data_IF_469871470715
#
_entry.id   IF_469871470715
#
_cell.length_a   1.000
_cell.length_b   1.000
_cell.length_c   1.000
_cell.angle_alpha   90.00
_cell.angle_beta   90.00
_cell.angle_gamma   90.00
#
_symmetry.space_group_name_H-M   'P 1'
#
loop_
_entity.id
_entity.type
_entity.pdbx_description
1 polymer ?
#
# COMPACT_ATOMS: atom_id res chain seq x y z
N UNK A 1 30.67 3.29 11.01
CA UNK A 1 30.03 2.96 9.91
C UNK A 1 29.48 1.53 10.96
N UNK A 2 28.79 1.43 10.99
CA UNK A 2 28.16 -0.30 11.65
C UNK A 2 27.07 -1.01 10.38
N UNK A 3 27.86 -1.52 9.97
CA UNK A 3 26.95 -2.47 9.00
C UNK A 3 25.85 -3.64 10.09
N UNK A 4 24.53 -3.58 10.08
CA UNK A 4 23.21 -3.76 11.20
C UNK A 4 23.59 -5.10 10.24
N UNK A 5 23.40 -5.98 11.27
CA UNK A 5 23.43 -7.56 11.15
C UNK A 5 22.07 -8.17 10.06
N UNK A 6 22.49 -8.54 9.19
CA UNK A 6 21.61 -9.54 7.81
C UNK A 6 20.32 -9.81 8.90
N UNK A 7 19.40 -8.87 8.73
CA UNK A 7 17.95 -9.26 8.57
C UNK A 7 17.22 -10.48 8.25
N UNK A 8 17.17 -11.59 8.98
CA UNK A 8 17.00 -13.08 8.48
C UNK A 8 15.24 -12.48 7.50
N UNK A 9 15.05 -13.14 6.74
CA UNK A 9 14.03 -13.70 5.74
C UNK A 9 13.33 -12.12 5.35
N UNK A 10 13.69 -11.66 4.75
CA UNK A 10 12.59 -11.07 3.24
C UNK A 10 12.21 -12.12 2.72
N UNK A 11 11.02 -12.84 2.68
CA UNK A 11 10.33 -13.58 1.74
C UNK A 11 10.07 -12.90 0.63
N UNK A 12 10.89 -13.02 -0.59
CA UNK A 12 10.80 -12.66 -1.39
C UNK A 12 9.71 -13.22 -2.52
N UNK A 13 8.92 -12.46 -2.80
CA UNK A 13 7.97 -12.73 -3.46
C UNK A 13 8.28 -12.61 -4.76
N UNK A 14 7.26 -14.09 -5.51
CA UNK A 14 7.88 -13.71 -7.12
C UNK A 14 6.83 -12.61 -8.03
N UNK A 15 7.21 -12.38 -8.78
CA UNK A 15 6.58 -11.59 -9.54
C UNK A 15 5.27 -12.30 -10.16
N UNK A 16 4.35 -12.09 -10.27
CA UNK A 16 2.57 -12.54 -10.51
C UNK A 16 2.15 -11.29 -11.43
N UNK A 17 1.98 -11.86 -13.10
CA UNK A 17 1.38 -10.69 -13.62
C UNK A 17 -0.45 -11.93 -14.21
N UNK A 18 -1.48 -10.87 -13.22
CA UNK A 18 -2.85 -11.16 -14.03
C UNK A 18 -3.47 -10.63 -15.11
N UNK A 19 -3.90 -11.15 -15.85
CA UNK A 19 -4.69 -10.14 -16.75
C UNK A 19 -5.91 -10.30 -15.99
N UNK A 20 -6.63 -9.17 -15.38
CA UNK A 20 -7.65 -8.38 -15.20
C UNK A 20 -8.31 -7.49 -16.14
N UNK A 21 -8.44 -7.79 -17.71
CA UNK A 21 -9.79 -7.01 -18.22
C UNK A 21 -11.27 -7.23 -18.11
N UNK A 22 -11.83 -6.68 -18.01
CA UNK A 22 -13.06 -6.49 -17.47
C UNK A 22 -13.41 -6.49 -18.72
N UNK A 23 -14.75 -7.00 -19.00
CA UNK A 23 -15.76 -7.77 -20.26
C UNK A 23 -16.05 -5.94 -21.42
N UNK A 24 -16.41 -4.82 -20.68
CA UNK A 24 -16.33 -3.70 -21.10
C UNK A 24 -15.43 -3.44 -21.87
N UNK A 25 -13.56 -3.49 -21.35
CA UNK A 25 -13.10 -3.28 -22.07
C UNK A 25 -12.60 -4.26 -23.05
N UNK A 26 -12.76 -5.55 -22.84
CA UNK A 26 -12.47 -6.10 -23.98
C UNK A 26 -13.15 -6.07 -25.82
N UNK A 27 -14.66 -5.22 -24.95
CA UNK A 27 -15.65 -5.06 -26.30
C UNK A 27 -14.87 -3.86 -27.19
N UNK A 28 -14.06 -2.96 -25.96
CA UNK A 28 -13.51 -1.27 -26.50
C UNK A 28 -11.84 -1.64 -27.20
N UNK A 29 -11.07 -3.35 -27.60
CA UNK A 29 -10.01 -3.60 -27.45
C UNK A 29 -9.26 -2.86 -26.34
N UNK A 30 -9.72 -2.69 -25.45
CA UNK A 30 -8.85 -2.24 -24.31
C UNK A 30 -7.96 -3.52 -22.99
N UNK A 31 -7.39 -3.74 -22.28
CA UNK A 31 -6.65 -4.63 -21.42
C UNK A 31 -6.29 -4.02 -20.25
N UNK A 32 -6.54 -4.72 -19.38
CA UNK A 32 -5.95 -4.30 -18.10
C UNK A 32 -5.25 -5.35 -17.21
N UNK A 33 -3.61 -5.11 -16.87
CA UNK A 33 -2.72 -6.12 -16.09
C UNK A 33 -3.04 -5.56 -14.91
N UNK A 34 -2.73 -6.54 -14.01
CA UNK A 34 -2.30 -6.54 -12.53
C UNK A 34 -0.73 -7.50 -12.73
N UNK A 35 -0.01 -6.39 -12.42
CA UNK A 35 1.49 -6.73 -11.83
C UNK A 35 1.41 -7.06 -10.00
N UNK A 36 2.10 -8.35 -9.84
CA UNK A 36 2.34 -7.72 -8.42
C UNK A 36 3.62 -8.25 -8.23
N UNK A 37 4.80 -6.95 -8.03
CA UNK A 37 6.14 -7.06 -7.89
C UNK A 37 6.12 -7.51 -6.58
N UNK A 38 7.71 -7.50 -6.18
CA UNK A 38 8.23 -7.61 -5.16
C UNK A 38 7.83 -7.15 -3.77
N UNK A 39 7.89 -5.55 -4.02
CA UNK A 39 7.51 -4.79 -2.86
C UNK A 39 6.11 -3.56 -3.43
N UNK A 40 5.58 -3.53 -4.28
CA UNK A 40 4.71 -3.01 -5.02
C UNK A 40 3.24 -3.46 -5.95
N UNK A 41 2.35 -3.26 -5.83
CA UNK A 41 1.67 -3.94 -6.75
C UNK A 41 1.37 -2.72 -8.01
N UNK A 42 1.01 -2.61 -9.40
CA UNK A 42 1.02 -1.87 -10.43
C UNK A 42 -0.57 -2.72 -11.33
N UNK A 43 -1.00 -1.49 -11.16
CA UNK A 43 -2.26 -1.59 -11.97
C UNK A 43 -2.22 -1.11 -13.70
N UNK A 44 -1.90 -1.68 -14.60
CA UNK A 44 -1.70 -0.96 -15.97
C UNK A 44 -3.01 -1.76 -16.63
N UNK A 45 -3.47 -0.09 -17.32
CA UNK A 45 -4.71 -0.10 -18.28
C UNK A 45 -4.32 0.57 -19.50
N UNK A 46 -4.96 0.02 -20.79
CA UNK A 46 -4.71 0.63 -21.58
C UNK A 46 -5.84 0.77 -22.72
N UNK A 47 -6.70 1.63 -22.98
CA UNK A 47 -7.72 1.48 -23.86
C UNK A 47 -7.33 1.56 -25.46
N UNK A 48 -8.72 1.17 -26.58
CA UNK A 48 -8.56 1.10 -28.25
C UNK A 48 -7.35 2.15 -28.44
N UNK A 49 -6.97 1.46 -29.07
CA UNK A 49 -5.78 2.78 -30.08
C UNK A 49 -4.39 2.66 -29.01
N UNK A 50 -4.36 2.23 -28.11
CA UNK A 50 -2.91 2.74 -27.17
C UNK A 50 -3.38 4.24 -26.32
N UNK A 51 -3.96 5.01 -27.03
CA UNK A 51 -4.37 6.27 -26.76
C UNK A 51 -4.29 6.66 -25.36
N UNK A 52 -5.06 5.89 -24.25
CA UNK A 52 -5.02 6.46 -23.19
C UNK A 52 -4.18 5.36 -22.54
N UNK A 53 -3.06 5.21 -21.40
CA UNK A 53 -2.44 4.36 -21.01
C UNK A 53 -3.00 5.27 -19.16
N UNK A 54 -3.05 3.76 -18.50
CA UNK A 54 -3.63 4.55 -17.26
C UNK A 54 -2.29 3.39 -16.48
N UNK A 55 -1.60 4.43 -15.78
CA UNK A 55 -0.51 3.10 -15.00
C UNK A 55 -0.71 3.72 -13.19
N UNK A 56 -1.43 2.65 -12.06
CA UNK A 56 -1.53 2.74 -11.08
C UNK A 56 -0.40 1.86 -10.07
N UNK A 57 0.39 2.64 -9.31
CA UNK A 57 1.02 1.99 -8.72
C UNK A 57 1.27 1.81 -6.91
N UNK A 58 1.11 1.27 -6.33
CA UNK A 58 0.91 1.44 -4.71
C UNK A 58 2.13 0.12 -3.97
N UNK A 59 2.56 0.51 -2.83
CA UNK A 59 3.14 -0.42 -2.24
C UNK A 59 2.08 -1.04 -1.39
N UNK A 60 2.69 -2.45 -1.38
CA UNK A 60 1.59 -3.04 -0.18
C UNK A 60 0.90 -2.53 1.54
N UNK A 61 2.02 -1.88 1.81
CA UNK A 61 1.69 -1.43 3.11
C UNK A 61 0.56 -0.43 3.17
N UNK A 62 0.49 0.67 1.85
CA UNK A 62 -0.72 1.58 1.56
C UNK A 62 -1.83 1.40 0.82
N UNK A 63 -2.01 0.03 0.36
CA UNK A 63 -2.84 -0.31 -0.62
C UNK A 63 -4.07 -0.34 0.14
N UNK A 64 -4.34 0.45 1.68
CA UNK A 64 -5.74 0.28 2.18
C UNK A 64 -6.52 -0.97 2.34
N UNK A 65 -7.57 -1.30 2.33
CA UNK A 65 -8.77 -1.57 2.01
C UNK A 65 -8.69 -2.68 1.12
N UNK A 66 -8.68 -4.29 0.86
CA UNK A 66 -8.06 -4.80 -0.21
C UNK A 66 -9.22 -5.72 -0.21
N UNK A 67 -10.52 -5.88 -0.91
CA UNK A 67 -11.58 -6.69 -0.72
C UNK A 67 -12.14 -7.12 -2.00
N UNK A 68 -12.94 -8.43 -2.65
CA UNK A 68 -13.89 -9.01 -2.85
C UNK A 68 -15.25 -8.30 -3.28
N UNK A 69 -15.12 -7.66 -3.93
CA UNK A 69 -16.51 -7.39 -4.97
C UNK A 69 -17.46 -8.06 -5.53
N UNK A 70 -18.53 -8.40 -5.53
CA UNK A 70 -19.46 -9.22 -6.50
C UNK A 70 -20.47 -8.28 -6.74
N UNK A 71 -20.74 -8.28 -7.97
CA UNK A 71 -22.08 -7.55 -9.03
C UNK A 71 -22.35 -8.53 -10.07
N UNK A 72 -23.68 -9.21 -9.91
CA UNK A 72 -24.74 -9.94 -10.28
C UNK A 72 -23.50 -11.59 -10.86
N UNK A 73 -23.15 -11.21 -11.89
CA UNK A 73 -22.54 -12.33 -12.55
C UNK A 73 -20.79 -12.16 -12.39
N UNK A 74 -20.56 -10.57 -11.91
CA UNK A 74 -18.86 -10.38 -12.21
C UNK A 74 -18.46 -10.67 -11.12
N UNK A 75 -17.25 -11.07 -10.93
CA UNK A 75 -16.26 -10.78 -9.41
C UNK A 75 -15.27 -9.71 -9.61
N UNK A 76 -15.09 -8.99 -9.01
CA UNK A 76 -13.81 -7.94 -8.93
C UNK A 76 -13.36 -7.59 -7.62
N UNK A 77 -11.94 -7.46 -7.74
CA UNK A 77 -11.67 -6.90 -6.53
C UNK A 77 -11.39 -5.34 -5.86
N UNK A 78 -11.57 -4.86 -5.19
CA UNK A 78 -11.33 -3.53 -4.91
C UNK A 78 -9.64 -3.53 -4.02
N UNK A 79 -8.71 -2.52 -4.12
CA UNK A 79 -7.60 -2.52 -3.52
C UNK A 79 -7.16 -0.75 -3.81
N UNK A 80 -7.41 0.04 -1.93
CA UNK A 80 -7.95 1.10 -2.21
C UNK A 80 -6.72 2.04 -2.97
N UNK A 81 -5.61 2.05 -2.95
CA UNK A 81 -4.67 3.09 -3.88
C UNK A 81 -4.35 2.43 -5.19
N UNK A 82 -5.03 1.55 -5.67
CA UNK A 82 -4.51 0.73 -6.93
C UNK A 82 -5.97 1.08 -7.68
N UNK A 83 -6.91 2.14 -7.21
CA UNK A 83 -7.97 2.14 -8.01
C UNK A 83 -7.88 3.38 -8.40
N UNK A 84 -8.30 3.83 -10.21
CA UNK A 84 -7.93 4.71 -10.71
C UNK A 84 -8.72 5.89 -10.08
N UNK A 85 -10.27 5.23 -9.46
CA UNK A 85 -10.93 6.35 -8.52
C UNK A 85 -11.53 5.86 -7.35
N UNK A 86 -11.20 6.09 -5.96
CA UNK A 86 -11.23 5.83 -5.00
C UNK A 86 -13.47 5.18 -4.50
N UNK A 87 -13.63 6.20 -5.39
CA UNK A 87 -15.37 6.32 -5.40
C UNK A 87 -15.90 4.96 -6.55
N UNK A 88 -15.20 5.23 -7.57
CA UNK A 88 -15.68 4.44 -8.43
C UNK A 88 -15.02 2.41 -8.97
N UNK A 89 -16.02 1.84 -7.88
CA UNK A 89 -15.98 0.29 -8.07
C UNK A 89 -15.11 -0.49 -8.17
N UNK A 90 -14.91 -1.82 -7.48
CA UNK A 90 -13.98 -2.65 -7.65
C UNK A 90 -13.79 -2.80 -9.26
N UNK A 91 -12.16 -3.30 -9.23
CA UNK A 91 -11.52 -3.82 -10.71
C UNK A 91 -12.30 -5.36 -11.27
N UNK A 92 -13.36 -5.36 -11.74
CA UNK A 92 -13.79 -6.83 -12.42
C UNK A 92 -13.07 -7.08 -13.22
N UNK A 93 -13.14 -8.64 -13.22
CA UNK A 93 -12.08 -9.44 -14.15
C UNK A 93 -13.07 -10.81 -14.95
N UNK A 94 -12.82 -10.03 -16.61
CA UNK A 94 -13.88 -10.90 -17.39
C UNK A 94 -15.33 -10.51 -17.73
N UNK A 95 -15.68 -11.20 -18.13
CA UNK A 95 -17.42 -11.34 -18.34
C UNK A 95 -17.59 -12.97 -17.61
N UNK A 96 -17.97 -13.02 -16.51
CA UNK A 96 -18.78 -14.04 -15.48
C UNK A 96 -18.35 -14.42 -14.45
N UNK A 97 -18.24 -15.70 -14.07
CA UNK A 97 -18.46 -16.38 -12.80
C UNK A 97 -16.26 -16.71 -12.24
N UNK A 98 -15.54 -15.83 -12.66
CA UNK A 98 -13.78 -16.09 -12.32
C UNK A 98 -13.65 -15.96 -10.59
N UNK A 99 -14.90 -16.09 -9.65
CA UNK A 99 -14.61 -15.83 -8.21
C UNK A 99 -13.01 -16.52 -7.99
N UNK A 100 -13.03 -17.72 -8.31
CA UNK A 100 -11.63 -17.95 -7.95
C UNK A 100 -10.19 -17.75 -8.25
N UNK A 101 -10.09 -16.57 -9.10
CA UNK A 101 -9.73 -15.70 -9.61
C UNK A 101 -9.22 -14.67 -9.19
N UNK A 102 -10.18 -14.25 -8.06
CA UNK A 102 -10.83 -12.65 -8.11
C UNK A 102 -10.34 -13.43 -6.45
N UNK A 103 -10.56 -14.47 -5.82
CA UNK A 103 -10.08 -14.97 -4.47
C UNK A 103 -8.78 -14.78 -4.71
N UNK A 104 -7.82 -15.84 -5.57
CA UNK A 104 -6.47 -15.68 -5.43
C UNK A 104 -5.93 -14.60 -5.04
N UNK A 105 -6.64 -13.52 -6.04
CA UNK A 105 -5.93 -11.95 -6.07
C UNK A 105 -5.49 -11.47 -4.96
N UNK A 106 -7.04 -10.98 -4.29
CA UNK A 106 -7.23 -10.77 -3.00
C UNK A 106 -6.42 -11.58 -1.64
N UNK A 107 -6.54 -12.65 -1.99
CA UNK A 107 -5.71 -13.77 -0.82
C UNK A 107 -3.92 -13.18 -1.01
N UNK A 108 -3.67 -13.23 -2.08
CA UNK A 108 -2.16 -12.33 -1.87
C UNK A 108 -1.70 -11.22 -1.87
N UNK A 109 -2.64 -10.29 -2.04
CA UNK A 109 -2.65 -9.38 -2.04
C UNK A 109 -2.63 -8.94 -0.27
N UNK A 110 -3.54 -9.40 0.45
CA UNK A 110 -3.68 -9.73 1.10
C UNK A 110 -2.81 -10.22 2.27
N UNK A 111 -1.87 -11.37 1.90
CA UNK A 111 -0.64 -11.98 2.22
C UNK A 111 0.69 -10.92 1.94
N UNK A 112 0.62 -10.18 0.89
CA UNK A 112 1.83 -9.36 0.66
C UNK A 112 1.95 -8.01 1.20
N UNK A 113 0.06 -7.57 1.70
CA UNK A 113 0.14 -6.51 2.27
C UNK A 113 0.51 -6.58 3.90
N UNK A 114 -0.13 -8.11 4.52
CA UNK A 114 0.25 -8.18 5.78
C UNK A 114 1.63 -8.09 6.52
N UNK A 115 2.39 -9.18 5.37
CA UNK A 115 3.83 -9.02 5.53
C UNK A 115 4.61 -7.52 5.50
N UNK A 116 4.32 -6.57 4.24
CA UNK A 116 4.81 -5.40 4.14
C UNK A 116 4.10 -4.67 4.73
N UNK A 117 2.69 -4.40 5.54
CA UNK A 117 2.52 -3.41 6.20
C UNK A 117 3.46 -3.05 7.65
N UNK A 118 3.87 -3.91 8.33
CA UNK A 118 4.70 -3.66 9.62
C UNK A 118 5.75 -2.76 8.77
N UNK A 119 6.50 -3.09 8.17
CA UNK A 119 7.17 -1.73 7.36
C UNK A 119 6.75 -0.43 7.42
N UNK A 120 5.35 -0.29 6.61
CA UNK A 120 4.70 1.06 6.70
C UNK A 120 4.81 1.47 8.18
N UNK A 121 4.24 0.87 9.08
CA UNK A 121 4.51 1.44 10.70
C UNK A 121 5.92 1.69 11.33
N UNK A 122 6.39 1.03 10.92
CA UNK A 122 8.11 1.23 11.42
C UNK A 122 8.35 2.39 10.58
N UNK A 123 8.44 2.58 9.36
CA UNK A 123 8.51 4.41 9.12
C UNK A 123 7.77 5.26 9.47
N UNK A 124 6.97 4.91 9.69
CA UNK A 124 5.78 5.72 10.66
C UNK A 124 6.26 6.25 11.99
N UNK A 125 7.05 5.42 12.42
CA UNK A 125 7.46 5.15 14.06
C UNK A 125 8.69 5.89 13.82
N UNK A 126 9.50 5.84 13.04
CA UNK A 126 10.90 6.45 12.79
C UNK A 126 10.28 7.70 12.39
N UNK A 127 9.74 8.19 11.40
CA UNK A 127 9.25 9.45 11.69
C UNK A 127 9.08 10.41 12.76
N UNK A 128 8.35 9.86 13.31
CA UNK A 128 7.80 10.33 14.63
C UNK A 128 8.18 10.40 15.34
N UNK A 129 9.69 9.55 15.59
CA UNK A 129 10.71 9.70 16.74
C UNK A 129 11.59 11.41 16.42
N UNK A 130 11.56 11.11 14.92
CA UNK A 130 12.74 11.69 14.49
C UNK A 130 11.96 13.34 14.35
N UNK A 131 10.47 14.28 14.22
CA UNK A 131 9.99 15.10 14.88
C UNK A 131 10.36 15.16 16.28
N UNK A 132 9.96 13.82 17.22
CA UNK A 132 9.60 14.42 18.56
C UNK A 132 11.61 14.87 18.82
N UNK A 133 12.27 14.33 18.26
CA UNK A 133 13.52 14.68 18.73
C UNK A 133 14.15 15.85 18.69
N UNK A 134 13.76 16.46 16.85
CA UNK A 134 13.82 18.03 16.66
C UNK A 134 12.73 18.74 18.01
N UNK A 135 12.05 18.41 18.09
CA UNK A 135 11.05 19.36 19.16
C UNK A 135 11.69 19.31 20.33
N UNK A 136 12.06 18.38 20.77
CA UNK A 136 12.91 18.28 22.20
C UNK A 136 14.09 18.99 22.23
N UNK A 137 14.84 19.00 21.03
CA UNK A 137 15.62 20.09 20.98
C UNK A 137 15.77 21.66 21.21
N UNK A 138 14.39 21.77 20.61
CA UNK A 138 14.18 22.81 20.16
C UNK A 138 13.47 23.31 21.89
N UNK A 139 12.85 22.53 22.42
CA UNK A 139 12.18 23.26 23.73
C UNK A 139 13.20 22.93 24.86
N UNK A 140 14.26 22.31 24.60
CA UNK A 140 15.73 22.45 25.27
C UNK A 140 16.35 23.99 25.02
N UNK A 141 16.55 24.14 23.96
CA UNK A 141 17.00 25.72 23.49
C UNK A 141 16.08 26.89 24.11
N UNK A 142 15.11 26.31 24.44
CA UNK A 142 14.07 27.87 24.78
C UNK A 142 14.10 27.85 26.42
N UNK A 143 14.17 26.58 26.96
CA UNK A 143 14.51 26.22 28.47
C UNK A 143 15.93 26.99 28.63
N UNK A 144 16.88 26.72 27.95
CA UNK A 144 18.26 27.62 28.36
C UNK A 144 18.06 29.19 27.97
N UNK A 145 17.56 29.43 27.15
CA UNK A 145 17.52 30.79 26.73
C UNK A 145 16.42 31.52 28.06
N UNK A 146 15.48 31.04 28.56
CA UNK A 146 14.63 31.40 29.73
C UNK A 146 14.88 30.93 30.96
N UNK A 147 16.30 30.29 31.45
CA UNK A 147 16.87 30.61 32.62
C UNK A 147 16.09 29.18 33.53
N UNK A 148 14.89 28.63 32.52
CA UNK A 148 14.28 27.62 33.74
C UNK A 148 14.62 26.80 34.06
N UNK A 149 14.50 26.53 35.40
CA UNK A 149 15.09 25.48 36.18
C UNK A 149 14.08 23.96 35.14
N UNK A 150 15.10 23.03 34.83
CA UNK A 150 14.24 21.91 34.26
C UNK A 150 13.43 21.37 35.49
N UNK A 151 12.12 20.93 35.45
CA UNK A 151 11.53 19.94 36.32
C UNK A 151 12.15 18.58 36.08
N UNK A 152 12.94 17.61 36.73
CA UNK A 152 13.12 16.25 36.86
C UNK A 152 11.63 15.77 36.75
N UNK A 153 11.58 14.25 36.39
CA UNK A 153 11.10 13.50 36.71
C UNK A 153 10.51 13.33 38.23
N UNK A 154 11.63 13.51 38.75
CA UNK A 154 11.57 12.95 40.19
C UNK A 154 10.68 14.33 41.44
N UNK A 155 10.77 15.20 40.36
CA UNK A 155 9.75 16.47 41.27
C UNK A 155 8.07 16.53 40.69
N UNK A 156 7.99 15.50 39.79
CA UNK A 156 6.33 15.47 39.30
C UNK A 156 5.94 14.70 40.97
N UNK A 157 6.67 13.66 41.30
CA UNK A 157 6.29 12.12 42.01
C UNK A 157 6.30 12.24 43.34
N UNK A 158 6.51 13.98 44.10
CA UNK A 158 5.96 13.80 45.73
C UNK A 158 4.86 14.52 45.83
#
# INVERSE_FOLDING_TARGET
>A
MAETPNQPDAVRFDRKDYDVTCCCEKLCCGSTLLILGEEEAELKGTCCCNICTSNKRGPYGELGTVDSETCCCFYGFRAGSLMPNPESGAQCTGCGCQQELVDAIVAELKKRQAMRGDRAKVRLAETTVSSLNELHAKVDLIIQHLQIEAATIETMQR
#
